data_IF_918735480391
#
_entry.id   IF_918735480391
#
_cell.length_a   1.000
_cell.length_b   1.000
_cell.length_c   1.000
_cell.angle_alpha   90.00
_cell.angle_beta   90.00
_cell.angle_gamma   90.00
#
_symmetry.space_group_name_H-M   'P 1'
#
loop_
_entity.id
_entity.type
_entity.pdbx_description
1 polymer ?
#
# COMPACT_ATOMS: atom_id res chain seq x y z
N UNK A 1 -20.78 32.39 7.50
CA UNK A 1 -20.45 31.25 7.52
C UNK A 1 -18.85 31.62 8.15
N UNK A 2 -18.46 30.94 9.05
CA UNK A 2 -17.25 31.53 9.90
C UNK A 2 -16.03 30.34 9.91
N UNK A 3 -14.71 31.19 9.19
CA UNK A 3 -13.61 30.14 8.89
C UNK A 3 -13.03 29.44 10.17
N UNK A 4 -13.32 28.44 9.96
CA UNK A 4 -12.56 27.70 10.76
C UNK A 4 -13.05 26.16 11.20
N UNK A 5 -13.95 25.71 10.18
CA UNK A 5 -14.43 24.26 10.78
C UNK A 5 -13.18 23.15 9.24
N UNK A 6 -12.32 23.15 9.78
CA UNK A 6 -11.86 21.70 9.44
C UNK A 6 -13.00 20.81 8.77
N UNK A 7 -13.31 21.00 7.84
CA UNK A 7 -14.00 19.26 7.35
C UNK A 7 -12.62 18.46 7.10
N UNK A 8 -13.05 17.46 7.75
CA UNK A 8 -12.43 16.62 8.03
C UNK A 8 -13.17 15.80 6.75
N UNK A 9 -12.41 15.74 5.43
CA UNK A 9 -13.24 14.19 4.50
C UNK A 9 -13.53 13.35 4.75
N UNK A 10 -14.62 13.07 5.17
CA UNK A 10 -14.86 12.13 5.52
C UNK A 10 -14.81 11.26 4.19
N UNK A 11 -13.60 10.71 3.79
CA UNK A 11 -13.42 9.81 2.20
C UNK A 11 -14.49 8.53 2.11
N UNK A 12 -15.79 9.14 2.55
CA UNK A 12 -16.78 7.92 2.22
C UNK A 12 -16.61 6.52 1.13
N UNK A 13 -15.20 6.43 0.25
CA UNK A 13 -14.86 5.37 -0.17
C UNK A 13 -14.92 4.54 1.00
N UNK A 14 -16.21 3.26 1.28
CA UNK A 14 -16.06 2.45 2.22
C UNK A 14 -15.24 1.04 1.13
N UNK A 15 -15.19 1.29 -0.54
CA UNK A 15 -14.76 0.48 -1.31
C UNK A 15 -13.12 0.63 -1.87
N UNK A 16 -12.91 1.38 -1.70
CA UNK A 16 -11.76 1.87 -2.41
C UNK A 16 -10.30 0.79 -2.40
N UNK A 17 -10.65 -0.27 -1.32
CA UNK A 17 -9.49 -1.11 -1.13
C UNK A 17 -10.23 -2.61 -1.46
N UNK A 18 -11.63 -2.32 -1.97
CA UNK A 18 -12.52 -3.59 -1.97
C UNK A 18 -11.91 -4.76 -3.42
N UNK A 19 -11.41 -3.94 -4.38
CA UNK A 19 -11.10 -4.79 -5.43
C UNK A 19 -9.48 -5.33 -5.40
N UNK A 20 -8.90 -4.47 -4.48
CA UNK A 20 -7.20 -4.98 -4.34
C UNK A 20 -7.66 -6.05 -3.46
N UNK A 21 -6.33 -6.56 -3.43
CA UNK A 21 -5.73 -7.81 -2.38
C UNK A 21 -5.70 -7.52 -1.48
N UNK A 22 -5.99 -8.70 -0.03
CA UNK A 22 -5.19 -8.38 1.38
C UNK A 22 -3.96 -7.22 1.11
N UNK A 23 -3.08 -8.24 0.55
CA UNK A 23 -1.45 -7.79 1.04
C UNK A 23 -1.57 -7.19 0.42
N UNK A 24 -1.79 -6.49 -0.92
CA UNK A 24 -1.83 -5.38 -1.85
C UNK A 24 -2.30 -3.66 -0.73
N UNK A 25 -3.13 -4.40 0.30
CA UNK A 25 -3.66 -2.99 0.85
C UNK A 25 -3.00 -3.09 2.45
N UNK A 26 -2.14 -3.83 2.64
CA UNK A 26 -1.31 -3.55 3.81
C UNK A 26 -0.39 -2.76 2.82
N UNK A 27 0.13 -2.93 1.81
CA UNK A 27 1.25 -2.59 1.47
C UNK A 27 0.84 -1.18 0.98
N UNK A 28 -0.30 -0.71 0.62
CA UNK A 28 -0.69 0.66 0.16
C UNK A 28 -1.09 1.36 1.59
N UNK A 29 -0.94 1.30 2.74
CA UNK A 29 -0.30 1.65 3.81
C UNK A 29 0.61 2.34 4.18
N UNK A 30 1.46 2.01 3.57
CA UNK A 30 3.07 2.61 3.13
C UNK A 30 2.85 3.59 2.12
N UNK A 31 2.07 4.77 2.53
CA UNK A 31 2.30 5.40 1.38
C UNK A 31 3.41 5.81 0.24
N UNK A 32 4.55 6.13 1.40
CA UNK A 32 5.62 6.76 0.73
C UNK A 32 6.60 5.24 -0.58
N UNK A 33 6.10 3.89 0.06
CA UNK A 33 7.09 2.94 -0.56
C UNK A 33 5.72 3.32 -1.60
N UNK A 34 4.48 3.08 -1.40
CA UNK A 34 3.25 2.73 -2.67
C UNK A 34 3.69 3.89 -3.64
N UNK A 35 3.87 5.06 -3.39
CA UNK A 35 4.27 6.09 -4.03
C UNK A 35 5.37 5.92 -5.20
N UNK A 36 6.45 5.51 -4.50
CA UNK A 36 7.70 5.30 -5.05
C UNK A 36 7.40 3.57 -6.11
N UNK A 37 6.52 2.99 -6.03
CA UNK A 37 5.86 2.38 -6.97
C UNK A 37 5.89 2.36 -8.01
N UNK A 38 4.47 3.12 -7.42
CA UNK A 38 3.49 3.71 -8.63
C UNK A 38 4.47 4.59 -9.63
N UNK A 39 5.42 5.59 -8.87
CA UNK A 39 6.39 6.21 -9.78
C UNK A 39 7.45 5.45 -11.28
N UNK A 40 7.83 4.53 -10.60
CA UNK A 40 8.77 3.66 -10.85
C UNK A 40 7.96 3.06 -12.39
N UNK A 41 6.66 2.27 -11.44
CA UNK A 41 5.89 2.04 -12.81
C UNK A 41 5.38 2.82 -14.10
N UNK A 42 5.51 4.45 -13.49
CA UNK A 42 4.95 4.55 -14.32
C UNK A 42 6.09 5.24 -15.49
N UNK A 43 7.39 5.53 -14.60
CA UNK A 43 8.61 5.62 -15.72
C UNK A 43 8.99 4.49 -16.23
N UNK A 44 8.92 3.07 -15.92
CA UNK A 44 9.03 1.74 -17.19
C UNK A 44 8.04 1.36 -18.09
N UNK A 45 6.73 2.43 -17.80
CA UNK A 45 5.53 2.27 -19.00
C UNK A 45 5.97 3.46 -20.42
N UNK A 46 6.47 4.25 -19.54
CA UNK A 46 7.02 5.60 -20.66
C UNK A 46 8.00 4.57 -22.45
N UNK A 47 7.09 4.73 -23.07
CA UNK A 47 7.65 4.78 -24.61
C UNK A 47 8.69 5.64 -25.04
N UNK A 48 9.05 6.08 -24.87
CA UNK A 48 10.10 7.98 -24.88
C UNK A 48 10.85 7.88 -23.45
N UNK A 49 11.21 6.51 -23.04
CA UNK A 49 12.43 6.13 -21.57
C UNK A 49 13.65 6.91 -21.88
N UNK A 50 13.33 8.22 -21.20
CA UNK A 50 15.23 8.79 -21.44
C UNK A 50 16.11 8.99 -20.67
N UNK A 51 17.33 9.73 -20.44
CA UNK A 51 18.24 8.83 -19.77
C UNK A 51 17.96 9.53 -18.27
N UNK A 52 17.31 11.22 -18.48
CA UNK A 52 16.79 11.71 -16.99
C UNK A 52 16.14 10.61 -16.53
N UNK A 53 14.76 10.40 -17.00
CA UNK A 53 14.12 8.74 -16.43
C UNK A 53 14.52 8.03 -15.73
N UNK A 54 15.95 7.49 -16.63
CA UNK A 54 16.96 6.15 -16.03
C UNK A 54 17.64 6.79 -14.62
N UNK A 55 18.27 8.03 -14.58
CA UNK A 55 18.61 8.83 -13.18
C UNK A 55 17.58 8.88 -12.34
N UNK A 56 15.99 8.84 -12.20
CA UNK A 56 15.41 9.08 -11.53
C UNK A 56 14.57 7.40 -11.18
N UNK A 57 14.54 6.61 -11.75
CA UNK A 57 14.13 5.31 -11.31
C UNK A 57 15.34 4.83 -10.52
N UNK A 58 16.95 5.03 -10.85
CA UNK A 58 17.70 4.62 -9.95
C UNK A 58 17.89 5.63 -8.70
N UNK A 59 17.46 6.49 -8.51
CA UNK A 59 16.62 7.40 -7.63
C UNK A 59 16.12 6.42 -6.55
N UNK A 60 14.50 6.29 -7.19
CA UNK A 60 13.59 5.63 -6.40
C UNK A 60 14.26 4.37 -5.91
N UNK A 61 15.02 3.35 -6.83
CA UNK A 61 15.46 2.17 -6.72
C UNK A 61 16.11 2.43 -5.36
N UNK A 62 17.11 2.82 -4.90
CA UNK A 62 17.77 3.57 -3.66
C UNK A 62 16.56 3.70 -2.60
N UNK A 63 15.51 4.76 -3.01
CA UNK A 63 14.37 4.86 -1.54
C UNK A 63 13.57 3.76 -1.89
N UNK A 64 13.71 2.87 -2.93
CA UNK A 64 12.73 2.07 -2.57
C UNK A 64 13.14 0.43 -1.60
N UNK A 65 14.60 0.50 -1.64
CA UNK A 65 15.30 -0.60 -1.12
C UNK A 65 15.46 0.27 0.64
N UNK A 66 15.50 1.66 0.54
CA UNK A 66 15.66 2.22 2.17
C UNK A 66 14.39 2.04 2.58
N UNK A 67 13.03 1.92 2.27
CA UNK A 67 11.97 1.62 2.40
C UNK A 67 11.27 0.13 2.80
N UNK A 68 12.17 -0.57 2.89
CA UNK A 68 12.42 -2.29 2.84
C UNK A 68 11.20 -2.58 1.94
N UNK A 69 11.31 -1.76 0.61
CA UNK A 69 10.39 -2.22 -0.10
C UNK A 69 10.52 -3.65 -0.63
N UNK A 70 11.33 -4.38 -0.75
CA UNK A 70 11.77 -5.76 -1.47
C UNK A 70 11.33 -6.90 0.06
N UNK A 71 10.94 -6.37 0.87
CA UNK A 71 11.02 -7.03 2.18
C UNK A 71 9.31 -6.92 2.37
N UNK A 72 8.74 -5.83 2.14
CA UNK A 72 7.44 -5.28 2.64
C UNK A 72 6.38 -6.02 2.07
N UNK A 73 6.17 -7.13 1.56
CA UNK A 73 5.43 -8.03 0.83
C UNK A 73 5.38 -9.00 1.89
N UNK A 74 6.94 -9.60 2.05
CA UNK A 74 7.10 -10.18 3.31
C UNK A 74 6.82 -10.41 4.52
N UNK A 75 7.22 -9.22 4.79
CA UNK A 75 6.74 -8.61 6.26
C UNK A 75 5.33 -8.93 6.50
N UNK A 76 4.35 -8.27 5.38
CA UNK A 76 3.25 -7.81 5.56
C UNK A 76 2.33 -9.13 5.89
N UNK A 77 3.01 -9.93 4.55
CA UNK A 77 2.34 -11.51 4.87
C UNK A 77 2.11 -11.92 6.35
N UNK A 78 3.66 -12.26 7.03
CA UNK A 78 4.17 -12.46 8.06
C UNK A 78 3.16 -12.00 9.23
N UNK A 79 2.79 -10.96 9.32
CA UNK A 79 2.05 -10.10 10.39
C UNK A 79 0.34 -10.11 10.06
N UNK A 80 0.26 -10.40 8.80
CA UNK A 80 -1.15 -10.53 8.47
C UNK A 80 -1.67 -12.18 9.05
N UNK A 81 -0.36 -13.18 8.61
CA UNK A 81 -0.67 -14.76 9.20
C UNK A 81 -0.72 -14.53 11.31
N UNK A 82 0.21 -13.63 11.70
CA UNK A 82 0.18 -13.53 12.91
C UNK A 82 -1.19 -13.23 13.84
N UNK A 83 -1.71 -12.46 13.04
CA UNK A 83 -2.98 -11.93 13.38
C UNK A 83 -4.23 -12.76 12.91
N UNK A 84 -3.95 -14.01 12.51
CA UNK A 84 -5.20 -15.71 12.23
C UNK A 84 -5.50 -14.89 10.41
N UNK A 85 -4.73 -14.35 9.58
CA UNK A 85 -5.34 -14.04 8.42
C UNK A 85 -4.05 -15.46 7.38
N UNK A 86 -4.81 -15.93 7.31
CA UNK A 86 -4.19 -17.24 6.36
C UNK A 86 -3.77 -17.14 5.08
N UNK A 87 -2.51 -17.56 4.79
CA UNK A 87 -1.81 -17.23 3.12
C UNK A 87 -2.90 -17.20 1.93
N UNK A 88 -3.57 -17.73 2.45
CA UNK A 88 -5.24 -18.43 1.35
C UNK A 88 -6.44 -17.05 1.24
N UNK A 89 -6.60 -16.59 2.45
CA UNK A 89 -6.95 -15.13 2.61
C UNK A 89 -6.20 -13.73 1.94
N UNK A 90 -4.69 -14.26 1.85
CA UNK A 90 -3.94 -12.73 1.43
C UNK A 90 -4.31 -12.58 0.49
N UNK A 91 -4.49 -13.20 -0.57
CA UNK A 91 -4.30 -13.45 -2.09
C UNK A 91 -5.70 -12.84 -2.33
N UNK A 92 -6.56 -12.90 -1.58
CA UNK A 92 -8.00 -12.80 -2.12
C UNK A 92 -8.50 -11.23 -2.22
N UNK A 93 -9.51 -10.59 -2.74
CA UNK A 93 -10.04 -9.51 -2.48
C UNK A 93 -10.38 -9.14 -1.32
N UNK A 94 -9.86 -7.61 -0.59
CA UNK A 94 -11.00 -7.06 0.46
C UNK A 94 -12.24 -7.27 0.33
N UNK A 95 -12.96 -7.27 -0.24
CA UNK A 95 -14.33 -7.29 -0.79
C UNK A 95 -14.91 -9.36 -0.38
N UNK A 96 -14.25 -10.25 -0.56
CA UNK A 96 -13.95 -11.51 -0.16
C UNK A 96 -13.30 -11.90 0.82
N UNK A 97 -13.77 -10.48 1.95
CA UNK A 97 -13.25 -11.02 2.97
C UNK A 97 -14.58 -10.54 4.35
N UNK A 98 -14.69 -11.62 5.12
CA UNK A 98 -15.60 -11.01 6.26
C UNK A 98 -15.65 -9.95 7.39
N UNK A 99 -16.26 -9.51 7.94
CA UNK A 99 -15.81 -7.92 8.40
C UNK A 99 -14.96 -8.04 9.58
N UNK A 100 -14.84 -9.07 10.40
CA UNK A 100 -13.52 -9.29 11.21
C UNK A 100 -12.47 -9.38 10.65
N UNK A 101 -11.94 -9.74 9.38
CA UNK A 101 -10.75 -9.99 8.50
C UNK A 101 -10.34 -8.84 8.23
N UNK A 102 -11.45 -7.70 7.68
CA UNK A 102 -11.12 -6.23 7.28
C UNK A 102 -10.72 -5.51 7.87
N UNK A 103 -10.77 -5.38 9.25
CA UNK A 103 -10.62 -5.04 10.40
C UNK A 103 -9.44 -4.87 10.80
N UNK A 104 -8.81 -6.83 10.64
CA UNK A 104 -7.28 -6.88 11.20
C UNK A 104 -6.51 -6.77 10.07
N UNK A 105 -6.76 -6.88 8.78
CA UNK A 105 -6.20 -6.57 7.50
C UNK A 105 -5.88 -4.41 7.56
N UNK A 106 -6.99 -3.93 8.04
CA UNK A 106 -6.66 -2.40 7.87
C UNK A 106 -5.91 -1.80 9.14
N UNK A 107 -6.23 -2.81 10.11
CA UNK A 107 -4.92 -2.78 11.44
C UNK A 107 -3.51 -2.51 11.46
N UNK A 108 -3.78 -4.04 10.50
CA UNK A 108 -2.01 -4.22 10.03
C UNK A 108 -1.10 -3.26 9.57
N UNK A 109 -2.37 -2.67 7.89
CA UNK A 109 -1.94 -1.92 7.76
C UNK A 109 -1.27 -0.52 7.95
N UNK A 110 -1.94 -0.01 9.55
CA UNK A 110 -1.88 1.17 10.37
C UNK A 110 -0.31 0.85 11.17
N UNK A 111 0.19 -0.58 11.43
CA UNK A 111 0.84 -0.74 12.25
C UNK A 111 2.32 -1.34 11.63
N UNK A 112 2.09 -1.70 10.54
CA UNK A 112 3.62 -2.02 9.96
C UNK A 112 4.53 -0.46 9.88
N UNK A 113 3.72 0.34 9.42
CA UNK A 113 4.48 1.66 8.89
C UNK A 113 4.43 2.52 9.90
N UNK A 114 3.89 2.44 10.88
CA UNK A 114 4.51 3.30 12.30
C UNK A 114 5.31 2.66 13.29
N UNK A 115 6.13 1.96 13.08
CA UNK A 115 7.03 0.90 13.75
C UNK A 115 8.31 1.16 13.31
#
# INVERSE_FOLDING_TARGET
>A
MSPGERLAILKQNHFEYEEFEVLKVVIMGHKRLYDVMQEKDAIYMKPDFSDEDGIRAAELEGEFAELNGWEAESEAAILLKGLGIPESLQSKKMSELGGSEKVKSTFSSSFIWQA
#
